data_IF_928005433817
#
_entry.id   IF_928005433817
#
_cell.length_a   1.000
_cell.length_b   1.000
_cell.length_c   1.000
_cell.angle_alpha   90.00
_cell.angle_beta   90.00
_cell.angle_gamma   90.00
#
_symmetry.space_group_name_H-M   'P 1'
#
loop_
_entity.id
_entity.type
_entity.pdbx_description
1 polymer ?
#
# COMPACT_ATOMS: atom_id res chain seq x y z
N UNK A 1 -6.35 15.18 -17.11
CA UNK A 1 -5.00 15.45 -15.72
C UNK A 1 -4.26 16.29 -15.35
N UNK A 2 -3.42 16.50 -16.92
CA UNK A 2 -2.30 17.91 -16.47
C UNK A 2 -3.11 19.13 -16.18
N UNK A 3 -4.15 19.52 -16.06
CA UNK A 3 -4.74 20.14 -15.04
C UNK A 3 -4.33 20.22 -13.52
N UNK A 4 -4.94 19.03 -13.38
CA UNK A 4 -4.68 18.87 -11.95
C UNK A 4 -3.20 18.92 -11.34
N UNK A 5 -2.68 18.59 -12.18
CA UNK A 5 -0.80 18.69 -11.80
C UNK A 5 -0.28 19.79 -11.60
N UNK A 6 -0.71 20.84 -12.45
CA UNK A 6 -0.45 21.58 -12.21
C UNK A 6 -1.26 23.06 -11.26
N UNK A 7 -2.64 22.79 -10.54
CA UNK A 7 -3.25 23.31 -10.30
C UNK A 7 -2.82 23.15 -8.55
N UNK A 8 -2.21 21.84 -8.42
CA UNK A 8 -1.35 21.13 -6.88
C UNK A 8 -0.29 21.11 -6.63
N UNK A 9 0.48 21.71 -7.81
CA UNK A 9 2.10 21.74 -7.99
C UNK A 9 2.68 22.19 -6.15
N UNK A 10 1.98 23.21 -5.52
CA UNK A 10 2.36 23.85 -4.55
C UNK A 10 1.76 23.31 -3.21
N UNK A 11 0.95 22.42 -3.26
CA UNK A 11 -0.03 22.04 -2.40
C UNK A 11 0.25 20.71 -2.59
N UNK A 12 1.29 19.78 -2.63
CA UNK A 12 1.91 18.38 -2.83
C UNK A 12 2.77 18.33 -1.45
N UNK A 13 2.34 17.81 -0.31
CA UNK A 13 3.38 18.32 0.99
C UNK A 13 4.35 16.54 1.04
N UNK A 14 5.20 16.57 1.13
CA UNK A 14 6.45 15.38 0.94
C UNK A 14 5.46 14.62 2.50
N UNK A 15 4.96 13.88 1.99
CA UNK A 15 4.41 12.40 2.89
C UNK A 15 5.28 11.46 2.90
N UNK A 16 6.06 11.34 4.26
CA UNK A 16 7.25 10.84 5.00
C UNK A 16 6.29 9.46 5.82
N UNK A 17 6.24 7.90 5.32
CA UNK A 17 6.19 7.10 6.37
C UNK A 17 6.73 6.94 7.29
N UNK A 18 6.70 6.79 8.97
CA UNK A 18 7.18 6.62 10.13
C UNK A 18 8.11 5.36 9.91
N UNK A 19 9.19 5.36 10.59
CA UNK A 19 9.68 3.88 10.30
C UNK A 19 8.84 2.84 11.34
N UNK A 20 8.42 3.12 12.11
CA UNK A 20 7.20 2.25 12.74
C UNK A 20 5.88 1.59 11.60
N UNK A 21 5.44 2.35 11.03
CA UNK A 21 4.88 2.25 9.87
C UNK A 21 5.49 1.71 8.39
N UNK A 22 6.64 1.81 8.55
CA UNK A 22 7.50 1.10 7.45
C UNK A 22 7.48 -0.66 7.97
N UNK A 23 8.04 -0.59 9.35
CA UNK A 23 8.44 -2.05 10.01
C UNK A 23 7.01 -3.07 9.69
N UNK A 24 5.71 -2.38 10.06
CA UNK A 24 4.52 -2.82 10.36
C UNK A 24 4.11 -3.19 9.00
N UNK A 25 4.31 -2.57 8.08
CA UNK A 25 3.68 -2.75 6.60
C UNK A 25 4.67 -3.81 6.11
N UNK A 26 5.88 -4.20 6.41
CA UNK A 26 6.74 -5.23 5.96
C UNK A 26 6.62 -6.26 6.94
N UNK A 27 6.35 -6.28 7.71
CA UNK A 27 5.42 -7.73 9.01
C UNK A 27 4.10 -8.17 8.63
N UNK A 28 3.33 -7.08 8.30
CA UNK A 28 2.05 -7.47 7.31
C UNK A 28 2.09 -8.03 5.90
N UNK A 29 3.21 -7.76 5.27
CA UNK A 29 3.26 -8.26 3.79
C UNK A 29 3.66 -9.38 4.34
N UNK A 30 4.71 -9.92 4.97
CA UNK A 30 5.26 -10.92 5.22
C UNK A 30 3.90 -12.43 6.18
N UNK A 31 2.90 -11.79 6.55
CA UNK A 31 1.99 -12.62 6.66
C UNK A 31 0.66 -12.75 6.07
N UNK A 32 0.82 -12.36 4.35
CA UNK A 32 0.10 -12.87 3.37
C UNK A 32 0.15 -13.98 3.30
N UNK A 33 -0.80 -14.92 2.93
CA UNK A 33 -1.06 -15.80 2.36
C UNK A 33 -1.50 -16.41 0.79
N UNK A 34 -0.99 -16.62 0.10
CA UNK A 34 -1.74 -16.84 -1.13
C UNK A 34 -2.31 -17.90 -0.99
N UNK A 35 -4.19 -17.96 -1.50
CA UNK A 35 -4.98 -19.02 -1.43
C UNK A 35 -5.54 -18.56 -2.64
N UNK A 36 -5.90 -20.11 -2.68
CA UNK A 36 -6.47 -19.89 -4.24
C UNK A 36 -7.69 -20.77 -4.15
N UNK A 37 -8.74 -20.50 -4.57
CA UNK A 37 -10.22 -21.03 -4.74
C UNK A 37 -10.65 -21.07 -6.63
N UNK A 38 -11.45 -21.58 -6.78
CA UNK A 38 -12.03 -21.44 -8.45
C UNK A 38 -11.11 -20.89 -9.61
N UNK A 39 -9.64 -21.44 -9.25
CA UNK A 39 -8.98 -21.09 -10.30
C UNK A 39 -8.28 -19.62 -10.37
N UNK A 40 -8.61 -18.56 -8.89
CA UNK A 40 -8.97 -17.46 -8.25
C UNK A 40 -7.38 -17.57 -6.60
N UNK A 41 -6.26 -16.63 -7.51
CA UNK A 41 -6.14 -16.53 -6.02
C UNK A 41 -5.67 -15.10 -5.98
N UNK A 42 -5.47 -15.07 -4.26
CA UNK A 42 -5.67 -13.67 -3.62
C UNK A 42 -4.78 -13.87 -2.26
N UNK A 43 -4.22 -12.79 -2.29
CA UNK A 43 -3.71 -12.45 -0.68
C UNK A 43 -4.52 -12.60 0.51
N UNK A 44 -4.32 -13.39 1.30
CA UNK A 44 -5.36 -13.56 2.51
C UNK A 44 -4.29 -13.10 4.14
N UNK A 45 -4.86 -12.11 4.77
CA UNK A 45 -4.15 -12.24 6.00
C UNK A 45 -5.21 -13.17 6.84
N UNK A 46 -5.47 -14.41 7.24
CA UNK A 46 -5.77 -15.35 8.37
C UNK A 46 -4.99 -14.86 9.29
N UNK A 47 -4.83 -13.72 9.85
CA UNK A 47 -4.91 -13.36 11.17
C UNK A 47 -6.25 -13.42 12.02
#
# INVERSE_FOLDING_TARGET
MEKIYSENQHKCKLAKASPETIKFLIGYSKSLQIVEYSNIQFENNLN
#
